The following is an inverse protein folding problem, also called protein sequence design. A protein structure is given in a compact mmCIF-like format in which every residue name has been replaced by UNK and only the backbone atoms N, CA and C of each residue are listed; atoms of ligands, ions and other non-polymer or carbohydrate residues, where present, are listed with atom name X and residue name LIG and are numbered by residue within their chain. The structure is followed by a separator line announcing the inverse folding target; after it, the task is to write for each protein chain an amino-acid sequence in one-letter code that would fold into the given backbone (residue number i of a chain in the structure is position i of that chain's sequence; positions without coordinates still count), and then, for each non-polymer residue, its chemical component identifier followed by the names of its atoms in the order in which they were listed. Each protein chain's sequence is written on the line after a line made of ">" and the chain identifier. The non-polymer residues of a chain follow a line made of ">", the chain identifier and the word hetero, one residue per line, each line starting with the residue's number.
data_IF_826377540870
#
_entry.id   IF_826377540870
#
_cell.length_a   1.000
_cell.length_b   1.000
_cell.length_c   1.000
_cell.angle_alpha   90.00
_cell.angle_beta   90.00
_cell.angle_gamma   90.00
#
_symmetry.space_group_name_H-M   'P 1'
#
loop_
_entity.id
_entity.type
_entity.pdbx_description
1 polymer ?
#
# COMPACT_ATOMS: atom_id res chain seq x y z
N UNK A 1 -46.24 -36.27 -33.98
CA UNK A 1 -44.44 -35.75 -34.91
C UNK A 1 -44.51 -34.34 -34.43
N UNK A 2 -44.99 -33.32 -34.78
CA UNK A 2 -44.94 -31.64 -34.83
C UNK A 2 -44.49 -31.05 -33.64
N UNK A 3 -44.66 -31.96 -32.26
CA UNK A 3 -44.92 -31.50 -31.12
C UNK A 3 -43.52 -31.79 -30.47
N UNK A 4 -43.12 -33.04 -30.90
CA UNK A 4 -41.49 -33.70 -30.46
C UNK A 4 -40.50 -33.01 -31.08
N UNK A 5 -40.75 -32.52 -32.62
CA UNK A 5 -39.97 -31.35 -33.06
C UNK A 5 -39.39 -30.48 -32.69
N UNK A 6 -40.56 -29.88 -31.91
CA UNK A 6 -40.22 -28.38 -31.10
C UNK A 6 -39.68 -28.47 -30.08
N UNK A 7 -39.70 -29.94 -29.21
CA UNK A 7 -39.24 -30.52 -27.96
C UNK A 7 -37.51 -30.13 -28.04
N UNK A 8 -37.61 -31.08 -29.54
CA UNK A 8 -35.97 -31.47 -29.45
C UNK A 8 -35.17 -30.56 -29.90
N UNK A 9 -35.82 -29.51 -30.81
CA UNK A 9 -35.46 -27.81 -31.02
C UNK A 9 -34.82 -27.03 -29.82
N UNK A 10 -36.12 -27.07 -28.61
CA UNK A 10 -35.73 -26.17 -27.49
C UNK A 10 -34.66 -26.74 -26.53
N UNK A 11 -34.55 -28.24 -26.82
CA UNK A 11 -33.32 -28.69 -25.72
C UNK A 11 -32.24 -28.54 -26.07
N UNK A 12 -32.05 -28.67 -27.84
CA UNK A 12 -30.37 -28.74 -28.59
C UNK A 12 -30.44 -26.56 -27.99
N UNK A 13 -31.27 -26.23 -28.09
CA UNK A 13 -31.26 -24.81 -28.45
C UNK A 13 -30.82 -24.11 -26.62
N UNK A 14 -31.23 -24.93 -25.69
CA UNK A 14 -31.16 -24.36 -24.35
C UNK A 14 -29.42 -25.22 -23.63
N UNK A 15 -29.44 -26.40 -24.49
CA UNK A 15 -27.78 -26.89 -24.55
C UNK A 15 -26.70 -26.03 -24.92
N UNK A 16 -27.05 -25.58 -26.18
CA UNK A 16 -25.71 -24.73 -26.57
C UNK A 16 -25.85 -23.11 -25.69
N UNK A 17 -26.32 -22.73 -24.93
CA UNK A 17 -25.81 -21.51 -23.66
C UNK A 17 -25.45 -22.10 -22.66
N UNK A 18 -25.04 -23.33 -22.40
CA UNK A 18 -24.26 -23.86 -21.27
C UNK A 18 -22.87 -23.89 -21.27
N UNK A 19 -22.55 -23.58 -22.45
CA UNK A 19 -20.87 -24.10 -23.14
C UNK A 19 -20.15 -22.57 -22.87
N UNK A 20 -20.54 -22.13 -22.21
CA UNK A 20 -19.68 -20.72 -22.44
C UNK A 20 -19.04 -20.30 -20.89
N UNK A 21 -18.91 -21.39 -20.29
CA UNK A 21 -18.07 -21.20 -18.92
C UNK A 21 -16.65 -21.91 -19.24
N UNK A 22 -15.52 -20.92 -19.86
CA UNK A 22 -14.40 -21.46 -20.07
C UNK A 22 -14.35 -21.58 -18.29
N UNK A 23 -13.91 -23.06 -18.39
CA UNK A 23 -13.22 -23.44 -16.81
C UNK A 23 -11.89 -23.44 -16.58
N UNK A 24 -10.98 -22.86 -17.51
CA UNK A 24 -9.70 -22.59 -17.53
C UNK A 24 -9.94 -21.75 -16.34
N UNK A 25 -9.49 -22.22 -15.27
CA UNK A 25 -9.45 -21.59 -13.93
C UNK A 25 -7.57 -21.84 -14.50
N UNK A 26 -6.92 -21.02 -15.18
CA UNK A 26 -5.41 -21.21 -15.21
C UNK A 26 -5.02 -20.52 -14.41
N UNK A 27 -4.63 -21.47 -13.69
CA UNK A 27 -4.15 -21.65 -11.61
C UNK A 27 -3.12 -20.38 -12.22
N UNK A 28 -3.08 -18.76 -11.88
CA UNK A 28 -2.21 -17.65 -11.76
C UNK A 28 -1.11 -17.92 -11.37
N UNK A 29 -0.15 -18.26 -12.42
CA UNK A 29 1.14 -18.86 -11.33
C UNK A 29 2.00 -17.64 -10.95
N UNK A 30 2.51 -17.83 -10.07
CA UNK A 30 2.96 -16.19 -9.13
C UNK A 30 3.33 -15.90 -9.80
N UNK A 31 3.33 -14.20 -10.21
CA UNK A 31 4.27 -13.75 -11.53
C UNK A 31 5.40 -13.50 -10.57
N UNK A 32 6.72 -13.72 -11.02
CA UNK A 32 7.67 -13.41 -11.09
C UNK A 32 8.00 -12.37 -11.76
N UNK A 33 8.65 -10.93 -10.66
CA UNK A 33 9.24 -9.93 -11.63
C UNK A 33 10.78 -10.06 -12.42
N UNK A 34 9.94 -8.66 -13.46
CA UNK A 34 11.02 -9.22 -14.11
C UNK A 34 12.26 -8.08 -13.71
N UNK A 35 13.12 -9.01 -13.98
CA UNK A 35 14.96 -8.19 -13.16
C UNK A 35 15.39 -7.82 -14.96
N UNK A 36 15.35 -6.52 -14.26
CA UNK A 36 16.31 -6.14 -16.01
C UNK A 36 17.75 -5.69 -15.06
N UNK A 37 18.68 -5.46 -16.67
CA UNK A 37 20.43 -5.40 -16.48
C UNK A 37 20.06 -3.86 -15.45
N UNK A 38 21.88 -4.13 -15.03
CA UNK A 38 22.52 -2.90 -13.71
C UNK A 38 22.34 -2.02 -14.18
N UNK A 39 22.49 -1.86 -15.80
CA UNK A 39 22.72 -0.90 -16.40
C UNK A 39 21.80 -0.31 -16.92
N UNK A 40 20.43 -0.78 -16.68
CA UNK A 40 19.24 0.26 -16.93
C UNK A 40 18.92 0.25 -15.57
N UNK A 41 19.25 -0.31 -14.53
CA UNK A 41 18.54 0.10 -12.87
C UNK A 41 19.78 1.43 -12.69
N UNK A 42 20.76 1.52 -13.24
CA UNK A 42 21.97 2.75 -13.12
C UNK A 42 21.05 4.29 -13.96
N UNK A 43 20.74 3.91 -15.21
CA UNK A 43 20.32 4.67 -15.73
C UNK A 43 18.93 5.22 -15.19
N UNK A 44 17.82 4.41 -14.33
CA UNK A 44 17.03 5.10 -13.99
C UNK A 44 17.22 5.55 -12.85
N UNK A 45 18.27 5.35 -11.90
CA UNK A 45 18.76 6.32 -10.92
C UNK A 45 18.65 7.42 -11.30
N UNK A 46 19.90 7.28 -12.13
CA UNK A 46 20.60 8.58 -12.55
C UNK A 46 19.49 9.56 -13.11
N UNK A 47 18.19 9.25 -13.83
CA UNK A 47 17.40 9.72 -14.33
C UNK A 47 16.33 10.47 -13.43
N UNK A 48 16.51 9.88 -12.44
CA UNK A 48 15.58 9.76 -10.90
C UNK A 48 16.40 11.18 -10.11
N UNK A 49 17.45 11.00 -10.48
CA UNK A 49 18.43 11.89 -9.40
C UNK A 49 18.53 13.58 -10.63
N UNK A 50 18.05 13.35 -11.72
CA UNK A 50 18.12 14.72 -12.24
C UNK A 50 17.39 15.54 -12.28
N UNK A 51 16.81 17.06 -12.64
CA UNK A 51 16.14 17.95 -12.96
C UNK A 51 15.34 17.25 -14.10
N UNK A 52 13.76 16.60 -13.68
CA UNK A 52 12.99 16.28 -14.04
C UNK A 52 11.51 16.03 -13.23
N UNK A 53 10.00 16.11 -14.27
CA UNK A 53 8.87 16.21 -13.63
C UNK A 53 9.04 14.96 -12.92
N UNK A 54 8.70 15.28 -11.39
CA UNK A 54 8.16 14.24 -10.63
C UNK A 54 6.98 13.35 -10.42
N UNK A 55 7.20 12.40 -10.60
CA UNK A 55 5.45 11.38 -10.60
C UNK A 55 5.66 11.04 -9.25
N UNK A 56 4.75 10.84 -8.16
CA UNK A 56 3.96 10.79 -6.66
C UNK A 56 2.87 9.66 -6.95
N UNK A 57 2.70 9.25 -6.30
CA UNK A 57 1.65 7.81 -6.43
C UNK A 57 1.23 7.52 -4.91
N UNK A 58 0.16 6.89 -4.94
CA UNK A 58 -0.29 5.87 -3.25
C UNK A 58 -0.31 4.89 -4.29
N UNK A 59 0.11 4.16 -2.76
CA UNK A 59 -0.01 2.58 -2.90
C UNK A 59 -0.41 2.21 -1.76
N UNK A 60 -1.55 1.42 -2.01
CA UNK A 60 -2.28 0.06 -0.70
C UNK A 60 -2.51 -0.86 -0.96
N UNK A 61 -3.30 -1.88 0.13
CA UNK A 61 -3.59 -3.05 -0.58
C UNK A 61 -2.18 -4.08 -1.00
N UNK A 62 -0.98 -3.59 -0.45
CA UNK A 62 0.30 -4.65 -0.13
C UNK A 62 0.33 -5.55 0.74
N UNK A 63 0.87 -6.45 0.06
CA UNK A 63 1.20 -7.94 0.68
C UNK A 63 0.28 -9.10 0.32
N UNK A 64 -0.43 -9.26 -0.36
CA UNK A 64 -0.88 -10.48 -1.27
C UNK A 64 0.44 -10.79 -2.27
N UNK A 65 0.85 -11.85 -2.29
CA UNK A 65 1.97 -12.50 -2.88
C UNK A 65 1.19 -13.44 -4.27
N UNK A 66 0.18 -12.83 -4.60
CA UNK A 66 -0.66 -13.85 -5.86
C UNK A 66 -0.13 -12.63 -7.22
N UNK A 67 -0.25 -11.04 -6.99
CA UNK A 67 -0.35 -10.48 -8.33
C UNK A 67 0.98 -9.56 -8.03
N UNK A 68 1.18 -9.05 -9.08
CA UNK A 68 2.46 -7.46 -9.34
C UNK A 68 1.51 -6.54 -8.72
N UNK A 69 0.56 -6.27 -9.39
CA UNK A 69 -0.14 -5.03 -8.64
C UNK A 69 -0.47 -4.42 -7.29
N UNK A 70 -0.30 -5.80 -6.54
CA UNK A 70 -0.13 -5.70 -4.96
C UNK A 70 1.56 -5.70 -4.28
N UNK A 71 2.54 -6.20 -5.53
CA UNK A 71 3.40 -6.31 -4.85
C UNK A 71 4.21 -4.90 -4.61
N UNK A 72 5.22 -4.64 -4.01
CA UNK A 72 5.89 -3.46 -3.91
C UNK A 72 7.07 -3.58 -5.49
N UNK A 73 7.42 -4.67 -5.46
CA UNK A 73 8.21 -5.15 -6.99
C UNK A 73 7.62 -4.30 -8.34
N UNK A 74 6.19 -4.21 -8.27
CA UNK A 74 4.93 -4.37 -9.16
C UNK A 74 5.38 -2.76 -9.60
N UNK A 75 5.69 -2.27 -8.83
CA UNK A 75 5.38 -0.49 -8.75
C UNK A 75 6.28 -0.06 -10.27
N UNK A 76 5.81 0.99 -10.63
CA UNK A 76 6.11 1.29 -12.39
C UNK A 76 7.60 1.80 -11.72
N UNK A 77 8.77 2.03 -12.49
CA UNK A 77 9.74 2.40 -12.37
C UNK A 77 10.05 3.80 -12.96
N UNK A 78 8.81 4.68 -13.39
CA UNK A 78 9.09 5.71 -13.64
C UNK A 78 8.30 6.47 -12.31
N UNK A 79 7.86 5.60 -11.23
CA UNK A 79 7.44 6.26 -10.21
C UNK A 79 8.93 6.67 -9.29
N UNK A 80 9.00 8.24 -8.90
CA UNK A 80 9.89 8.71 -8.14
C UNK A 80 9.56 8.63 -6.58
N UNK A 81 7.75 8.78 -6.40
CA UNK A 81 7.48 9.08 -4.81
C UNK A 81 6.58 7.75 -4.84
N UNK A 82 6.06 6.95 -3.69
CA UNK A 82 5.16 6.26 -3.33
C UNK A 82 5.06 6.61 -1.77
N UNK A 83 4.18 6.81 -1.42
CA UNK A 83 3.28 6.83 -0.72
C UNK A 83 2.68 5.44 0.20
N UNK A 84 3.37 4.99 1.21
CA UNK A 84 2.50 4.05 1.47
C UNK A 84 1.18 3.74 2.34
N UNK A 85 -0.12 3.87 1.43
CA UNK A 85 -1.68 4.36 1.84
C UNK A 85 -1.63 3.30 3.06
N UNK A 86 -1.15 1.76 2.97
CA UNK A 86 -1.97 0.79 3.66
C UNK A 86 -0.83 0.86 4.88
N UNK A 87 -0.07 1.15 5.35
CA UNK A 87 0.20 1.98 6.52
C UNK A 87 1.61 1.45 6.88
N UNK A 88 2.67 1.93 7.87
CA UNK A 88 4.31 0.59 7.69
C UNK A 88 4.02 -0.86 7.55
N UNK A 89 4.54 -1.54 6.82
CA UNK A 89 4.47 -3.21 7.32
C UNK A 89 5.10 -3.39 8.99
N UNK A 90 4.72 -4.93 8.83
CA UNK A 90 5.33 -5.02 10.48
C UNK A 90 6.39 -5.46 10.20
N UNK A 91 7.14 -5.51 11.27
CA UNK A 91 9.11 -5.71 11.02
C UNK A 91 8.95 -7.20 10.49
N UNK A 92 8.00 -8.33 10.93
CA UNK A 92 8.01 -9.73 10.76
C UNK A 92 8.07 -9.97 9.11
N UNK A 93 7.28 -8.63 8.48
CA UNK A 93 7.16 -9.18 7.06
C UNK A 93 8.08 -8.97 6.39
N UNK A 94 8.93 -9.73 6.37
CA UNK A 94 10.48 -9.99 5.68
C UNK A 94 10.55 -9.60 4.34
N UNK A 95 9.40 -10.43 3.74
CA UNK A 95 9.26 -10.12 2.05
C UNK A 95 8.71 -8.92 1.43
N UNK A 96 7.93 -8.74 2.59
CA UNK A 96 7.69 -7.29 1.97
C UNK A 96 8.60 -6.02 2.32
N UNK A 97 9.48 -6.20 3.04
CA UNK A 97 10.45 -5.45 3.39
C UNK A 97 11.87 -5.37 2.73
N UNK A 98 11.86 -6.29 2.14
CA UNK A 98 12.70 -6.94 0.47
C UNK A 98 12.77 -6.14 -0.41
N UNK A 99 11.35 -5.98 -0.72
CA UNK A 99 10.35 -5.88 -1.77
C UNK A 99 11.07 -4.28 -1.66
N UNK A 100 10.21 -3.57 -0.87
CA UNK A 100 10.51 -1.96 -0.67
C UNK A 100 12.34 -1.77 -0.69
N UNK A 101 13.10 -2.39 -0.15
CA UNK A 101 14.64 -2.47 -0.26
C UNK A 101 14.79 -2.46 -1.58
N UNK A 102 13.96 -3.04 -2.42
CA UNK A 102 14.71 -3.74 -4.03
C UNK A 102 14.19 -1.70 -4.58
N UNK A 103 12.91 -1.76 -4.40
CA UNK A 103 12.11 -0.16 -4.80
C UNK A 103 12.97 0.55 -4.52
N UNK A 104 13.51 0.89 -3.09
CA UNK A 104 14.24 1.99 -2.86
C UNK A 104 15.94 2.20 -3.40
N UNK A 105 16.38 1.00 -3.12
CA UNK A 105 17.66 0.63 -3.60
C UNK A 105 17.97 0.24 -4.88
N UNK A 106 17.54 -0.20 -5.39
CA UNK A 106 17.64 -0.40 -7.15
C UNK A 106 16.95 0.52 -7.97
N UNK A 107 15.56 0.61 -7.62
CA UNK A 107 14.38 1.57 -8.51
C UNK A 107 14.72 3.24 -8.38
N UNK A 108 15.29 3.17 -6.87
CA UNK A 108 15.77 3.97 -6.78
C UNK A 108 14.24 5.54 -6.65
N UNK A 109 13.67 4.89 -6.33
CA UNK A 109 11.58 5.21 -5.70
C UNK A 109 11.92 5.48 -4.21
N UNK A 110 11.50 6.79 -3.88
CA UNK A 110 11.37 7.19 -2.17
C UNK A 110 10.16 6.95 -1.92
N UNK A 111 10.25 6.25 -1.04
CA UNK A 111 9.08 5.40 0.02
C UNK A 111 9.15 6.42 1.40
N UNK A 112 7.69 6.82 1.16
CA UNK A 112 6.99 7.74 2.21
C UNK A 112 6.13 6.94 2.93
N UNK A 113 6.04 7.65 4.49
CA UNK A 113 5.25 6.33 5.73
C UNK A 113 4.11 7.68 5.41
N UNK A 114 2.57 7.45 5.53
CA UNK A 114 1.61 8.32 5.63
C UNK A 114 1.27 8.46 7.50
N UNK A 115 1.43 9.52 7.82
CA UNK A 115 0.80 10.15 8.78
C UNK A 115 -0.29 10.49 9.37
N UNK A 116 -1.58 9.83 9.57
CA UNK A 116 -2.53 10.77 9.48
C UNK A 116 -2.71 11.61 10.94
N UNK A 117 -2.81 12.88 11.02
CA UNK A 117 -2.38 13.93 12.47
C UNK A 117 -3.48 13.72 13.31
N UNK A 118 -3.81 13.12 13.52
CA UNK A 118 -5.45 13.20 14.39
C UNK A 118 -5.44 12.27 15.37
N UNK A 119 -4.25 13.22 16.35
CA UNK A 119 -4.28 12.72 17.79
C UNK A 119 -5.45 12.31 18.72
N UNK A 120 -6.70 13.29 18.40
CA UNK A 120 -8.11 12.57 18.47
C UNK A 120 -8.35 10.94 17.63
N UNK A 121 -8.38 10.80 16.92
CA UNK A 121 -8.33 9.16 16.47
C UNK A 121 -7.85 8.13 16.45
N UNK A 122 -6.64 9.21 17.82
CA UNK A 122 -5.72 7.72 18.13
C UNK A 122 -6.62 6.59 19.38
N UNK A 123 -5.90 5.67 19.50
CA UNK A 123 -6.74 4.92 20.82
C UNK A 123 -6.16 5.18 22.26
N UNK A 124 -6.81 5.16 23.39
CA UNK A 124 -6.46 5.40 24.82
C UNK A 124 -5.43 4.54 25.38
N UNK A 125 -4.72 4.32 24.29
CA UNK A 125 -3.84 2.87 24.88
C UNK A 125 -2.19 4.09 25.07
N UNK A 126 -2.39 4.69 24.11
CA UNK A 126 -1.26 5.65 24.11
C UNK A 126 -1.12 6.89 24.84
N UNK A 127 -0.13 7.06 25.29
CA UNK A 127 0.42 8.03 26.44
C UNK A 127 0.17 9.45 26.36
N UNK A 128 0.37 10.04 25.00
CA UNK A 128 0.44 11.09 24.28
C UNK A 128 -1.06 11.38 23.95
N UNK A 129 -2.18 10.25 23.86
CA UNK A 129 -3.64 10.10 23.38
C UNK A 129 -4.14 10.51 25.16
N UNK A 130 -3.87 10.29 25.99
CA UNK A 130 -4.25 10.15 28.13
C UNK A 130 -3.47 12.25 27.88
N UNK A 131 -2.49 12.26 27.92
CA UNK A 131 -1.85 14.13 27.74
C UNK A 131 -2.98 14.71 27.10
N UNK A 132 -3.05 14.30 26.26
CA UNK A 132 -4.16 14.95 25.31
C UNK A 132 -4.95 15.16 25.87
N UNK A 133 -5.99 14.11 26.36
CA UNK A 133 -7.25 14.19 26.53
C UNK A 133 -7.38 15.16 28.57
N UNK A 134 -6.34 14.61 29.25
CA UNK A 134 -5.92 15.74 30.34
C UNK A 134 -5.80 16.78 29.57
N UNK A 135 -5.22 17.66 29.14
CA UNK A 135 -5.10 18.56 28.37
C UNK A 135 -6.14 19.61 27.85
N UNK A 136 -7.17 18.69 27.12
CA UNK A 136 -8.37 19.27 26.83
C UNK A 136 -9.38 19.80 27.83
N UNK A 137 -9.44 18.90 29.10
CA UNK A 137 -10.06 18.61 30.32
C UNK A 137 -9.72 20.42 31.04
N UNK A 138 -8.39 21.05 30.82
CA UNK A 138 -8.14 22.14 31.58
C UNK A 138 -9.13 23.30 30.95
N UNK A 139 -9.08 24.03 32.22
CA UNK A 139 -9.56 25.42 31.83
C UNK A 139 -8.81 25.66 30.55
N UNK A 140 -9.34 26.99 29.82
CA UNK A 140 -8.94 27.81 28.57
C UNK A 140 -7.82 28.89 29.42
N UNK A 141 -6.47 28.66 29.37
CA UNK A 141 -4.90 29.48 29.70
C UNK A 141 -4.26 28.89 28.90
N UNK A 142 -2.81 29.61 29.72
CA UNK A 142 -1.32 29.37 28.98
C UNK A 142 -1.01 27.63 29.74
N UNK A 143 -1.36 27.34 30.74
CA UNK A 143 -0.74 25.97 31.22
C UNK A 143 -1.76 25.13 30.27
N UNK A 144 -3.06 24.99 29.88
CA UNK A 144 -3.65 24.43 28.56
C UNK A 144 -3.11 24.06 27.43
N UNK A 145 -2.52 24.93 26.81
CA UNK A 145 -1.74 25.66 25.73
C UNK A 145 -0.28 24.67 25.53
N UNK A 146 0.25 24.61 26.97
CA UNK A 146 1.39 24.34 26.74
C UNK A 146 1.06 22.73 27.18
N UNK A 147 0.14 22.14 27.79
CA UNK A 147 -0.12 21.03 27.87
C UNK A 147 -0.26 20.16 26.63
N UNK A 148 -1.16 20.79 25.97
CA UNK A 148 -1.87 20.50 24.97
C UNK A 148 -0.61 19.94 23.52
N UNK A 149 0.71 21.35 23.61
CA UNK A 149 2.09 21.36 22.67
C UNK A 149 2.38 20.29 23.08
N UNK A 150 2.92 19.94 24.50
CA UNK A 150 3.49 18.92 25.20
C UNK A 150 3.37 17.39 24.45
N UNK A 151 1.79 17.45 24.39
CA UNK A 151 0.88 15.86 24.03
C UNK A 151 1.49 16.22 22.56
N UNK A 152 1.27 17.09 21.66
CA UNK A 152 2.06 16.73 20.28
C UNK A 152 3.03 16.82 19.66
N UNK A 153 4.15 16.97 20.69
CA UNK A 153 5.51 16.65 21.01
C UNK A 153 5.52 15.28 20.85
N UNK A 154 4.98 14.64 22.18
CA UNK A 154 4.73 12.99 22.59
C UNK A 154 4.28 12.39 21.17
N UNK A 155 3.36 12.79 20.53
CA UNK A 155 2.94 12.24 19.27
C UNK A 155 3.49 12.76 18.11
N UNK A 156 4.18 13.76 17.89
CA UNK A 156 5.41 13.96 16.85
C UNK A 156 6.23 12.39 17.17
N UNK A 157 6.98 12.20 18.06
CA UNK A 157 8.11 11.63 18.60
C UNK A 157 7.37 10.62 18.59
N UNK A 158 6.28 9.38 19.03
CA UNK A 158 5.52 8.42 18.26
C UNK A 158 5.66 8.19 16.67
N UNK A 159 5.28 9.68 16.03
CA UNK A 159 5.62 8.72 14.55
C UNK A 159 7.04 9.14 13.93
N UNK A 160 7.72 9.57 14.69
CA UNK A 160 9.38 9.49 14.02
C UNK A 160 9.90 8.53 14.30
N UNK A 161 9.82 7.57 15.61
CA UNK A 161 10.52 6.24 15.83
C UNK A 161 9.38 5.20 15.32
N UNK A 162 8.62 5.02 14.76
CA UNK A 162 7.91 4.33 13.71
C UNK A 162 8.85 4.56 12.42
N UNK A 163 9.06 5.61 12.04
CA UNK A 163 9.48 5.41 10.49
C UNK A 163 11.37 5.51 10.98
N UNK A 164 11.72 6.01 11.94
CA UNK A 164 13.13 5.38 11.79
C UNK A 164 13.46 3.91 12.76
N UNK A 165 12.96 3.25 13.40
CA UNK A 165 13.18 2.13 14.16
C UNK A 165 12.86 0.94 12.69
N UNK A 166 11.95 1.29 11.57
CA UNK A 166 12.15 0.39 10.33
C UNK A 166 13.04 0.79 9.20
N UNK A 167 13.70 1.28 9.32
CA UNK A 167 14.98 1.68 8.27
C UNK A 167 16.24 0.76 8.63
#
# INVERSE_FOLDING_TARGET
>A
MRTINYLLTLIVGMGGLMVSCDTDIESESIQHPYTYSDLYYQNLRDFKASDHEISFGWFAQYGAQNSMGVRFMGLPDSLDICSMWGGIPAKENTDIWEEIRFVQKVKGTKMLAVAITRIDAETDDHDFKKAYNEAKAMPAGEERTAALNRSFEMYAEYFLDQVFLND
#
